data_IF_108286927659
#
_entry.id   IF_108286927659
#
_cell.length_a   1.000
_cell.length_b   1.000
_cell.length_c   1.000
_cell.angle_alpha   90.00
_cell.angle_beta   90.00
_cell.angle_gamma   90.00
#
_symmetry.space_group_name_H-M   'P 1'
#
loop_
_entity.id
_entity.type
_entity.pdbx_description
1 polymer ?
#
# COMPACT_ATOMS: atom_id res chain seq x y z
N UNK A 1 1.99 -7.99 30.12
CA UNK A 1 2.79 -8.81 29.90
C UNK A 1 4.26 -7.90 29.38
N UNK A 2 5.50 -8.66 29.31
CA UNK A 2 6.66 -7.56 28.73
C UNK A 2 6.43 -7.51 27.08
N UNK A 3 6.56 -6.24 26.58
CA UNK A 3 6.75 -5.99 25.32
C UNK A 3 8.29 -6.09 24.81
N UNK A 4 8.26 -7.28 24.18
CA UNK A 4 9.70 -7.60 23.32
C UNK A 4 10.24 -6.73 22.24
N UNK A 5 10.81 -5.75 22.25
CA UNK A 5 11.50 -4.74 21.15
C UNK A 5 12.77 -5.15 20.60
N UNK A 6 13.01 -5.26 19.11
CA UNK A 6 13.88 -5.78 18.75
C UNK A 6 14.23 -4.43 17.43
N UNK A 7 14.85 -4.12 16.97
CA UNK A 7 15.69 -3.15 16.69
C UNK A 7 17.09 -3.45 16.23
N UNK A 8 16.39 -3.46 14.65
CA UNK A 8 18.11 -3.70 13.58
C UNK A 8 18.52 -2.86 13.29
N UNK A 9 19.60 -1.91 13.63
CA UNK A 9 20.16 -0.75 12.74
C UNK A 9 21.26 -1.28 11.61
N UNK A 10 21.62 -0.88 10.69
CA UNK A 10 22.79 -1.24 10.15
C UNK A 10 23.30 0.18 9.96
N UNK A 11 25.03 0.99 10.29
CA UNK A 11 25.45 2.14 10.35
C UNK A 11 26.16 2.60 8.77
N UNK A 12 26.24 1.40 7.88
CA UNK A 12 26.43 1.79 6.52
C UNK A 12 26.21 0.37 5.91
N UNK A 13 25.63 0.26 4.93
CA UNK A 13 25.44 -0.88 4.29
C UNK A 13 25.97 -0.46 2.90
N UNK A 14 26.69 -0.60 2.67
CA UNK A 14 28.04 -1.44 1.34
C UNK A 14 26.54 -2.45 0.79
N UNK A 15 25.73 -1.94 -0.24
CA UNK A 15 25.16 -2.92 -0.78
C UNK A 15 26.03 -3.52 -1.65
N UNK A 16 27.10 -3.13 -1.89
CA UNK A 16 28.23 -4.27 -2.69
C UNK A 16 28.42 -5.61 -2.32
N UNK A 17 26.90 -6.48 -2.07
CA UNK A 17 26.57 -7.56 -1.99
C UNK A 17 25.87 -8.48 -1.20
N UNK A 18 25.31 -7.61 -0.17
CA UNK A 18 24.06 -8.20 0.59
C UNK A 18 22.78 -7.70 -0.65
N UNK A 19 22.17 -8.47 -1.08
CA UNK A 19 20.46 -8.32 -2.26
C UNK A 19 19.99 -7.78 -0.94
N UNK A 20 19.45 -8.28 0.20
CA UNK A 20 18.06 -8.71 0.79
C UNK A 20 18.91 -8.42 2.55
N UNK A 21 17.50 -7.93 3.03
CA UNK A 21 17.96 -7.46 4.45
C UNK A 21 17.90 -9.31 5.33
N UNK A 22 17.60 -10.24 4.61
CA UNK A 22 17.27 -11.52 4.85
C UNK A 22 18.84 -11.81 5.07
N UNK A 23 19.85 -11.63 4.37
CA UNK A 23 21.03 -12.11 4.17
C UNK A 23 22.10 -11.31 5.35
N UNK A 24 21.60 -10.25 6.30
CA UNK A 24 22.66 -10.29 6.93
C UNK A 24 21.93 -10.92 8.61
N UNK A 25 20.70 -12.05 8.41
CA UNK A 25 20.06 -12.77 9.52
C UNK A 25 21.45 -14.10 9.59
N UNK A 26 21.30 -14.69 11.05
CA UNK A 26 21.33 -16.02 10.44
C UNK A 26 20.72 -17.06 9.94
N UNK A 27 21.35 -18.19 9.42
CA UNK A 27 20.72 -18.84 8.58
C UNK A 27 19.57 -19.22 8.59
N UNK A 28 19.16 -19.58 10.43
CA UNK A 28 17.80 -19.71 10.56
C UNK A 28 16.79 -18.86 11.61
N UNK A 29 16.71 -17.61 10.99
CA UNK A 29 16.39 -16.83 11.49
C UNK A 29 15.33 -16.90 12.58
N UNK A 30 14.03 -17.54 12.43
CA UNK A 30 13.10 -18.26 13.34
C UNK A 30 13.46 -18.64 14.35
N UNK A 31 14.99 -19.18 14.20
CA UNK A 31 15.49 -20.38 15.19
C UNK A 31 15.87 -19.23 16.44
N UNK A 32 16.59 -18.05 15.58
CA UNK A 32 17.56 -17.45 16.40
C UNK A 32 16.43 -16.07 16.89
N UNK A 33 15.33 -15.79 16.22
CA UNK A 33 13.69 -15.09 16.24
C UNK A 33 12.66 -15.83 16.77
N UNK A 34 12.28 -16.30 17.60
CA UNK A 34 11.27 -17.75 17.60
C UNK A 34 9.75 -16.46 17.75
N UNK A 35 9.84 -15.31 18.18
CA UNK A 35 8.49 -14.19 17.83
C UNK A 35 8.49 -13.47 16.52
N UNK A 36 9.27 -14.09 15.34
CA UNK A 36 9.11 -13.59 14.12
C UNK A 36 7.80 -14.60 13.72
N UNK A 37 7.47 -15.85 13.94
CA UNK A 37 6.51 -16.94 13.59
C UNK A 37 5.25 -16.33 14.15
N UNK A 38 4.76 -14.94 15.01
CA UNK A 38 4.11 -14.88 15.83
C UNK A 38 3.41 -13.54 15.21
N UNK A 39 4.05 -12.50 14.25
CA UNK A 39 4.08 -11.69 13.65
C UNK A 39 2.67 -11.67 13.26
N UNK A 40 1.45 -10.44 13.13
CA UNK A 40 0.53 -10.43 12.14
C UNK A 40 0.62 -9.55 11.77
N UNK A 41 0.84 -7.94 11.76
CA UNK A 41 0.86 -7.59 10.98
C UNK A 41 2.48 -6.90 10.80
N UNK A 42 2.41 -6.32 9.56
CA UNK A 42 4.13 -5.55 8.48
C UNK A 42 3.79 -4.02 8.12
N UNK A 43 4.66 -3.58 8.19
CA UNK A 43 4.04 -2.10 7.57
C UNK A 43 5.65 -2.09 7.04
N UNK A 44 5.77 -1.89 5.82
CA UNK A 44 6.66 -1.72 4.84
C UNK A 44 6.93 -0.22 4.54
N UNK A 45 7.91 0.59 4.73
CA UNK A 45 8.24 2.08 4.58
C UNK A 45 9.31 2.61 3.58
N UNK A 46 9.11 2.79 2.24
CA UNK A 46 9.99 3.33 1.85
C UNK A 46 9.56 4.58 0.68
N UNK A 47 9.36 5.39 1.48
CA UNK A 47 8.79 6.87 1.22
C UNK A 47 10.10 7.75 1.40
N UNK A 48 10.27 8.58 0.15
CA UNK A 48 11.39 9.59 0.02
C UNK A 48 11.21 10.75 1.22
N UNK A 49 10.28 11.02 1.94
CA UNK A 49 10.00 12.00 2.90
C UNK A 49 10.11 11.75 4.10
N UNK A 50 10.46 10.28 4.28
CA UNK A 50 10.22 9.57 5.71
C UNK A 50 11.84 9.83 6.22
N UNK A 51 12.02 10.08 7.46
CA UNK A 51 13.08 9.94 8.48
C UNK A 51 14.24 8.65 8.11
N UNK A 52 13.16 7.77 8.07
CA UNK A 52 13.15 5.97 8.00
C UNK A 52 12.50 5.09 7.30
N UNK A 53 13.41 4.10 6.73
CA UNK A 53 13.40 3.18 5.66
C UNK A 53 13.30 1.82 6.29
N UNK A 54 12.37 0.88 5.56
CA UNK A 54 12.73 -0.44 6.31
C UNK A 54 11.32 -1.16 6.60
N UNK A 55 11.29 -2.37 7.64
CA UNK A 55 9.99 -3.05 7.50
C UNK A 55 10.19 -3.11 9.42
N UNK A 56 8.75 -2.69 9.55
CA UNK A 56 8.10 -2.66 11.08
C UNK A 56 7.22 -3.77 11.22
N UNK A 57 7.44 -4.81 11.96
CA UNK A 57 6.26 -5.86 12.23
C UNK A 57 5.96 -5.98 13.74
N UNK A 58 4.77 -6.09 14.21
CA UNK A 58 3.76 -6.80 15.08
C UNK A 58 3.00 -7.67 15.21
N UNK A 59 3.20 -8.57 16.47
CA UNK A 59 2.33 -9.70 16.49
C UNK A 59 2.27 -9.79 18.23
N UNK A 60 0.67 -10.63 18.41
CA UNK A 60 1.35 -11.21 20.10
C UNK A 60 2.28 -10.93 20.58
N UNK A 61 2.43 -9.40 21.02
CA UNK A 61 3.33 -8.85 22.11
C UNK A 61 4.97 -8.82 21.83
N UNK A 62 4.81 -8.61 20.31
CA UNK A 62 6.17 -8.54 19.99
C UNK A 62 6.05 -7.06 19.03
N UNK A 63 7.34 -6.69 18.99
CA UNK A 63 7.41 -5.06 17.77
C UNK A 63 8.98 -5.86 17.41
N UNK A 64 9.55 -5.52 16.07
CA UNK A 64 10.39 -5.39 15.49
C UNK A 64 10.56 -4.51 14.58
N UNK A 65 11.78 -3.79 14.34
CA UNK A 65 12.02 -2.72 13.52
C UNK A 65 13.32 -3.02 12.56
N UNK A 66 13.22 -3.16 11.01
CA UNK A 66 14.80 -3.49 10.51
C UNK A 66 14.64 -2.21 9.40
N UNK A 67 15.76 -1.68 10.08
CA UNK A 67 15.82 0.41 9.33
C UNK A 67 16.64 0.31 8.87
N UNK A 68 17.04 1.19 8.14
CA UNK A 68 18.01 1.29 7.25
C UNK A 68 18.07 2.77 7.33
N UNK A 69 19.55 3.26 7.65
CA UNK A 69 19.76 4.73 8.08
C UNK A 69 19.51 5.77 6.87
N UNK A 70 18.87 6.66 7.04
CA UNK A 70 18.54 7.54 6.10
C UNK A 70 19.86 7.98 5.26
N UNK A 71 19.50 7.77 3.72
CA UNK A 71 21.03 8.42 3.41
C UNK A 71 20.83 9.75 3.47
N UNK A 72 22.32 10.46 2.67
CA UNK A 72 22.65 11.71 3.05
C UNK A 72 21.29 12.44 2.32
N UNK A 73 21.22 13.84 2.81
CA UNK A 73 21.12 15.25 1.47
C UNK A 73 21.01 14.65 0.13
N UNK A 74 22.12 14.67 -0.47
CA UNK A 74 22.48 14.67 -1.81
C UNK A 74 21.98 13.35 -3.01
N UNK A 75 21.74 11.60 -1.94
CA UNK A 75 21.50 10.74 -2.81
C UNK A 75 20.12 10.20 -2.76
N UNK A 76 19.38 11.09 -2.01
CA UNK A 76 17.84 11.15 -2.48
C UNK A 76 16.85 10.25 -3.25
N UNK A 77 17.54 10.40 -4.69
CA UNK A 77 17.02 9.58 -5.89
C UNK A 77 17.53 8.19 -6.00
N UNK A 78 18.21 7.59 -5.57
CA UNK A 78 18.62 6.30 -5.76
C UNK A 78 17.83 5.03 -4.78
N UNK A 79 16.87 5.48 -3.78
CA UNK A 79 15.96 4.72 -3.05
C UNK A 79 14.70 4.05 -3.57
N UNK A 80 14.10 4.66 -4.81
CA UNK A 80 12.73 3.80 -5.06
C UNK A 80 12.65 2.76 -5.78
N UNK A 81 13.76 2.23 -6.14
CA UNK A 81 14.53 0.80 -6.25
C UNK A 81 14.30 -0.33 -4.97
N UNK A 82 14.59 0.47 -3.92
CA UNK A 82 14.47 -0.22 -2.75
C UNK A 82 13.03 -0.96 -2.28
N UNK A 83 12.50 -0.17 -2.31
CA UNK A 83 11.11 -0.99 -2.17
C UNK A 83 10.22 -2.70 -2.72
N UNK A 84 11.08 -3.03 -3.67
CA UNK A 84 10.88 -4.50 -4.18
C UNK A 84 12.05 -5.34 -3.42
N UNK A 85 13.05 -4.90 -3.20
CA UNK A 85 14.07 -5.10 -2.41
C UNK A 85 13.19 -5.78 -0.82
N UNK A 86 12.70 -4.99 -0.01
CA UNK A 86 12.17 -5.25 0.72
C UNK A 86 10.67 -5.83 0.84
N UNK A 87 10.06 -5.87 0.05
CA UNK A 87 9.17 -6.96 -0.57
C UNK A 87 9.33 -8.32 -0.33
N UNK A 88 10.76 -8.62 -1.57
CA UNK A 88 11.08 -9.77 -0.99
C UNK A 88 11.35 -10.28 0.23
N UNK A 89 12.50 -9.33 0.53
CA UNK A 89 12.33 -9.51 2.35
C UNK A 89 11.16 -10.35 2.96
N UNK A 90 10.57 -9.05 3.06
CA UNK A 90 9.10 -9.85 3.62
C UNK A 90 8.58 -11.41 3.45
N UNK A 91 8.07 -11.82 2.12
CA UNK A 91 8.24 -13.12 1.86
C UNK A 91 9.47 -14.38 2.49
N UNK A 92 10.58 -13.63 2.49
CA UNK A 92 11.71 -14.52 3.14
C UNK A 92 11.50 -14.45 4.46
N UNK A 93 11.70 -13.54 5.16
CA UNK A 93 11.38 -13.52 6.94
C UNK A 93 9.85 -14.23 7.36
N UNK A 94 8.65 -13.34 6.75
CA UNK A 94 7.52 -14.04 7.41
C UNK A 94 6.89 -14.97 6.64
N UNK A 95 6.91 -15.73 5.94
CA UNK A 95 6.07 -16.79 5.05
C UNK A 95 5.63 -17.61 6.38
N UNK A 96 6.34 -17.89 7.81
CA UNK A 96 5.72 -18.70 8.20
C UNK A 96 4.96 -18.38 9.37
N UNK A 97 4.74 -16.89 9.05
CA UNK A 97 3.87 -16.19 10.28
C UNK A 97 2.23 -15.77 9.77
N UNK A 98 1.53 -16.16 10.48
CA UNK A 98 -0.07 -15.77 10.25
C UNK A 98 -0.13 -14.38 9.77
N UNK A 99 0.37 -13.54 9.13
CA UNK A 99 0.05 -12.17 8.67
C UNK A 99 -1.00 -12.34 8.13
N UNK A 100 -2.22 -11.15 8.99
CA UNK A 100 -3.45 -10.57 8.25
C UNK A 100 -3.51 -9.71 7.95
N UNK A 101 -2.44 -8.27 8.31
CA UNK A 101 -2.12 -6.81 7.63
C UNK A 101 -0.92 -6.48 6.90
N UNK A 102 -1.12 -5.78 6.37
CA UNK A 102 0.22 -5.41 5.06
C UNK A 102 -0.14 -3.77 5.38
N UNK A 103 1.13 -3.48 5.61
CA UNK A 103 1.30 -1.56 4.95
C UNK A 103 2.03 -1.31 3.93
N UNK A 104 1.90 -0.30 2.95
CA UNK A 104 2.99 -0.40 2.24
C UNK A 104 2.64 1.26 1.65
N UNK A 105 3.80 1.77 2.26
CA UNK A 105 4.47 3.40 2.04
C UNK A 105 5.57 3.27 0.99
N UNK A 106 5.14 3.99 0.38
CA UNK A 106 6.19 4.51 -0.76
C UNK A 106 6.10 4.77 -2.13
N UNK A 107 7.65 4.74 -3.08
CA UNK A 107 6.44 4.54 -4.51
C UNK A 107 6.81 3.14 -5.02
N UNK A 108 5.21 2.97 -5.51
CA UNK A 108 4.78 1.77 -5.81
C UNK A 108 5.34 1.46 -7.36
N UNK A 109 5.62 2.38 -8.29
CA UNK A 109 5.84 2.61 -9.40
C UNK A 109 7.04 1.04 -9.79
N UNK A 110 7.88 0.66 -8.93
CA UNK A 110 8.43 -0.21 -9.28
C UNK A 110 8.13 -1.61 -8.78
N UNK A 111 6.54 -1.84 -8.40
CA UNK A 111 6.93 -2.95 -7.94
C UNK A 111 5.88 -4.05 -9.18
N UNK A 112 6.19 -4.98 -9.19
CA UNK A 112 5.18 -5.61 -10.62
C UNK A 112 4.40 -6.30 -9.75
N UNK A 113 3.37 -6.73 -11.08
CA UNK A 113 2.22 -8.07 -10.31
C UNK A 113 2.98 -9.35 -9.87
N UNK A 114 3.97 -9.83 -10.14
CA UNK A 114 4.80 -10.98 -9.69
C UNK A 114 5.54 -10.87 -8.04
N UNK A 115 6.05 -9.70 -7.91
CA UNK A 115 6.04 -9.53 -6.75
C UNK A 115 4.86 -9.27 -5.62
N UNK A 116 3.73 -8.36 -5.96
CA UNK A 116 2.43 -8.91 -5.35
C UNK A 116 1.99 -10.09 -5.24
N UNK A 117 1.80 -11.37 -6.64
CA UNK A 117 1.32 -12.26 -6.32
C UNK A 117 2.02 -13.26 -5.20
N UNK A 118 3.82 -13.25 -5.42
CA UNK A 118 4.34 -13.78 -4.48
C UNK A 118 4.07 -13.24 -3.16
N UNK A 119 3.69 -12.27 -2.63
CA UNK A 119 2.87 -11.58 -1.34
C UNK A 119 1.66 -12.62 -0.28
N UNK A 120 0.73 -12.65 -1.98
CA UNK A 120 -0.04 -13.02 -1.78
C UNK A 120 -0.17 -15.02 -1.76
N UNK A 121 0.75 -15.09 -2.32
CA UNK A 121 1.25 -16.68 -2.01
C UNK A 121 1.41 -17.12 -0.71
N UNK A 122 2.32 -16.14 -0.12
CA UNK A 122 3.12 -16.07 1.00
C UNK A 122 2.33 -15.80 2.45
N UNK A 123 1.49 -15.25 2.22
CA UNK A 123 0.51 -14.73 3.12
C UNK A 123 -1.11 -14.87 3.20
N UNK A 124 -1.82 -16.34 3.06
CA UNK A 124 -2.82 -17.13 3.04
C UNK A 124 -4.21 -16.35 3.71
N UNK A 125 -3.67 -15.87 5.13
CA UNK A 125 -4.20 -15.40 5.85
C UNK A 125 -4.64 -13.92 5.77
N UNK A 126 -3.56 -12.98 4.62
CA UNK A 126 -3.86 -11.72 4.44
C UNK A 126 -5.60 -11.37 4.63
N UNK A 127 -5.89 -10.24 5.23
CA UNK A 127 -7.24 -9.76 5.32
C UNK A 127 -7.24 -8.34 4.91
N UNK A 128 -6.40 -7.69 5.30
CA UNK A 128 -6.21 -6.22 5.19
C UNK A 128 -4.72 -5.57 4.52
N UNK A 129 -4.79 -4.57 3.21
CA UNK A 129 -3.73 -4.18 2.54
C UNK A 129 -4.06 -2.91 2.66
N UNK A 130 -3.14 -1.95 3.52
CA UNK A 130 -3.54 -0.27 3.33
C UNK A 130 -1.82 0.08 2.06
N UNK A 131 -2.40 0.57 1.27
CA UNK A 131 -0.86 1.41 0.20
C UNK A 131 -0.78 2.66 0.19
N UNK A 132 0.04 3.17 1.01
CA UNK A 132 0.43 4.94 0.77
C UNK A 132 1.36 5.06 -0.09
N UNK A 133 1.60 6.11 -0.41
CA UNK A 133 2.37 7.02 -1.25
C UNK A 133 2.10 6.84 -2.78
N UNK A 134 2.52 7.19 -3.56
CA UNK A 134 2.57 7.45 -5.06
C UNK A 134 2.99 5.95 -6.07
N UNK A 135 2.48 6.18 -7.23
CA UNK A 135 2.56 5.44 -8.17
C UNK A 135 1.11 4.26 -8.58
N UNK A 136 1.41 3.28 -9.77
CA UNK A 136 0.41 2.68 -10.22
C UNK A 136 0.39 1.67 -9.18
N UNK A 137 -1.51 1.58 -8.71
CA UNK A 137 -1.38 0.42 -7.54
C UNK A 137 -2.31 -0.98 -8.91
N UNK A 138 -2.59 -0.55 -9.99
CA UNK A 138 -2.96 -2.23 -10.69
C UNK A 138 -1.98 -3.05 -10.54
N UNK A 139 -0.76 -2.67 -10.70
CA UNK A 139 -0.23 -4.20 -9.98
C UNK A 139 -0.12 -5.27 -9.31
N UNK A 140 -1.20 -4.79 -7.93
CA UNK A 140 -0.97 -4.88 -7.07
C UNK A 140 -1.85 -5.92 -7.33
N UNK A 141 -3.53 -5.69 -7.81
CA UNK A 141 -4.77 -6.12 -8.49
C UNK A 141 -4.30 -7.45 -9.34
N UNK A 142 -3.37 -6.79 -10.23
CA UNK A 142 -2.86 -7.75 -11.26
C UNK A 142 -2.32 -9.15 -10.61
N UNK A 143 -1.28 -9.07 -9.37
CA UNK A 143 -0.85 -9.93 -8.78
C UNK A 143 -2.09 -10.43 -7.69
N UNK A 144 -2.56 -10.14 -7.42
CA UNK A 144 -4.18 -10.48 -6.97
C UNK A 144 -5.04 -11.68 -7.51
N UNK A 145 -5.17 -11.45 -9.20
CA UNK A 145 -5.36 -12.00 -10.06
C UNK A 145 -4.73 -13.09 -10.40
N UNK A 146 -3.43 -13.28 -9.96
CA UNK A 146 -2.49 -14.15 -10.83
C UNK A 146 -2.77 -15.53 -9.77
N UNK A 147 -3.12 -14.72 -8.44
CA UNK A 147 -3.16 -16.31 -7.34
C UNK A 147 -4.39 -17.01 -6.82
N UNK A 148 -4.52 -18.21 -6.70
CA UNK A 148 -5.45 -18.91 -6.34
C UNK A 148 -6.15 -19.10 -4.93
N UNK A 149 -5.22 -18.26 -4.03
CA UNK A 149 -5.67 -18.78 -2.88
C UNK A 149 -6.34 -17.48 -2.36
N UNK A 150 -7.30 -18.15 -1.72
CA UNK A 150 -8.27 -17.82 -1.14
C UNK A 150 -8.24 -16.41 -0.19
N UNK A 151 -8.19 -15.25 -0.40
CA UNK A 151 -7.77 -13.98 0.15
C UNK A 151 -9.30 -13.83 0.15
N UNK A 152 -9.90 -13.84 1.21
CA UNK A 152 -11.99 -14.24 0.74
C UNK A 152 -12.01 -13.00 1.29
N UNK A 153 -11.23 -12.03 2.43
CA UNK A 153 -11.83 -10.70 2.93
C UNK A 153 -10.81 -9.97 2.85
N UNK A 154 -10.27 -8.93 1.89
CA UNK A 154 -9.61 -7.99 1.48
C UNK A 154 -10.47 -6.77 1.84
N UNK A 155 -9.98 -5.74 2.76
CA UNK A 155 -10.01 -4.30 3.33
C UNK A 155 -8.58 -3.63 2.28
N UNK A 156 -9.01 -2.77 1.87
CA UNK A 156 -8.14 -2.26 0.42
C UNK A 156 -8.10 -0.58 1.05
N UNK A 157 -7.00 0.11 1.73
CA UNK A 157 -7.07 1.87 1.59
C UNK A 157 -5.87 2.20 1.11
N UNK A 158 -6.51 3.20 0.53
CA UNK A 158 -5.43 4.11 -0.08
C UNK A 158 -5.65 5.65 -0.03
N UNK A 159 -4.66 6.69 -0.49
CA UNK A 159 -4.53 8.22 -0.18
C UNK A 159 -5.01 8.44 -2.01
N UNK A 160 -5.22 7.74 -2.80
CA UNK A 160 -6.01 8.44 -4.15
C UNK A 160 -6.49 7.48 -4.85
N UNK A 161 -7.84 8.13 -5.88
CA UNK A 161 -8.59 7.33 -6.12
C UNK A 161 -8.53 7.79 -8.01
N UNK A 162 -8.40 6.50 -8.96
CA UNK A 162 -8.40 6.98 -10.24
C UNK A 162 -9.38 5.67 -10.80
N UNK A 163 -10.17 5.86 -12.34
CA UNK A 163 -10.67 5.31 -13.00
C UNK A 163 -9.55 4.04 -13.88
N UNK A 164 -8.42 3.69 -13.71
CA UNK A 164 -7.64 3.20 -13.18
C UNK A 164 -6.96 1.65 -12.48
N UNK A 165 -7.28 2.44 -11.34
CA UNK A 165 -7.47 1.37 -10.22
C UNK A 165 -8.61 0.97 -9.92
N UNK A 166 -9.96 1.48 -10.28
CA UNK A 166 -11.13 0.81 -10.03
C UNK A 166 -11.19 -0.21 -11.22
N UNK A 167 -11.22 0.38 -12.59
CA UNK A 167 -10.95 -0.93 -13.97
C UNK A 167 -10.09 -2.51 -13.43
N UNK A 168 -9.03 -1.57 -12.67
CA UNK A 168 -7.84 -2.99 -12.29
C UNK A 168 -8.70 -3.94 -11.20
N UNK A 169 -9.18 -3.23 -10.25
CA UNK A 169 -10.24 -4.23 -9.05
C UNK A 169 -11.34 -4.72 -10.01
N UNK A 170 -12.31 -4.24 -10.55
CA UNK A 170 -13.23 -4.74 -11.32
C UNK A 170 -12.84 -6.33 -12.40
N UNK A 171 -11.69 -6.22 -12.94
CA UNK A 171 -11.06 -6.90 -13.86
C UNK A 171 -10.45 -8.11 -13.32
N UNK A 172 -9.87 -7.81 -11.89
CA UNK A 172 -9.20 -8.58 -10.97
C UNK A 172 -10.59 -9.62 -10.49
N UNK A 173 -11.66 -8.97 -9.93
CA UNK A 173 -12.82 -9.51 -9.23
C UNK A 173 -13.55 -10.22 -10.74
N UNK A 174 -13.98 -9.89 -11.38
CA UNK A 174 -14.72 -10.35 -12.57
C UNK A 174 -14.04 -11.68 -12.74
N UNK A 175 -12.18 -12.07 -13.17
CA UNK A 175 -11.69 -12.81 -13.35
C UNK A 175 -11.88 -13.73 -12.55
N UNK A 176 -11.20 -13.53 -11.11
CA UNK A 176 -11.57 -14.50 -9.66
C UNK A 176 -13.26 -15.41 -9.69
N UNK A 177 -14.27 -14.34 -9.76
CA UNK A 177 -15.62 -14.85 -10.35
C UNK A 177 -15.89 -15.53 -11.31
N UNK A 178 -15.10 -15.71 -12.31
CA UNK A 178 -15.59 -16.65 -13.05
C UNK A 178 -15.04 -17.97 -12.89
N UNK A 179 -13.79 -18.12 -12.60
CA UNK A 179 -13.32 -19.11 -11.62
C UNK A 179 -13.88 -19.66 -10.24
N UNK A 180 -14.78 -19.00 -9.83
CA UNK A 180 -15.43 -19.24 -8.26
C UNK A 180 -14.41 -19.01 -7.03
N UNK A 181 -13.40 -17.98 -7.55
CA UNK A 181 -12.61 -17.54 -6.66
C UNK A 181 -12.87 -16.15 -5.67
N UNK A 182 -14.54 -15.91 -5.22
CA UNK A 182 -14.87 -14.65 -4.96
C UNK A 182 -14.65 -14.22 -3.76
N UNK A 183 -14.06 -13.03 -3.57
CA UNK A 183 -13.97 -11.97 -2.52
C UNK A 183 -15.79 -11.93 -1.65
N UNK A 184 -15.35 -12.71 -0.09
CA UNK A 184 -16.67 -12.23 0.32
C UNK A 184 -16.78 -10.85 0.26
N UNK A 185 -15.67 -10.38 1.25
CA UNK A 185 -15.54 -8.63 1.82
C UNK A 185 -14.71 -7.92 1.02
N UNK A 186 -14.97 -6.74 0.28
CA UNK A 186 -14.14 -5.89 0.10
C UNK A 186 -14.34 -4.54 0.53
N UNK A 187 -13.79 -4.12 1.19
CA UNK A 187 -12.95 -2.20 1.44
C UNK A 187 -12.48 -1.61 1.31
N UNK A 188 -13.20 -0.64 0.64
CA UNK A 188 -12.50 0.30 -0.14
C UNK A 188 -12.81 2.07 0.57
N UNK A 189 -11.19 2.14 0.63
CA UNK A 189 -10.88 3.15 2.17
C UNK A 189 -10.14 4.21 0.77
N UNK A 190 -10.58 5.75 0.45
CA UNK A 190 -10.34 6.34 -0.36
C UNK A 190 -9.91 7.87 0.46
N UNK A 191 -8.86 8.16 0.05
CA UNK A 191 -8.64 10.05 0.08
C UNK A 191 -9.03 10.79 -1.30
N UNK A 192 -10.26 11.36 -1.53
CA UNK A 192 -10.71 12.33 -2.43
C UNK A 192 -10.36 12.86 -2.64
N UNK A 193 -9.90 13.93 -3.56
CA UNK A 193 -8.88 14.91 -3.92
C UNK A 193 -10.10 16.05 -4.07
N UNK A 194 -11.00 15.60 -4.50
CA UNK A 194 -12.47 16.84 -5.03
C UNK A 194 -13.46 16.07 -4.20
N UNK A 195 -14.64 16.51 -3.60
CA UNK A 195 -15.48 15.92 -3.47
C UNK A 195 -16.51 15.19 -3.75
N UNK A 196 -16.65 15.91 -5.46
CA UNK A 196 -17.13 14.80 -6.46
C UNK A 196 -16.82 13.85 -6.95
N UNK A 197 -15.60 13.44 -6.86
CA UNK A 197 -15.14 12.39 -7.15
C UNK A 197 -15.76 10.97 -6.58
N UNK A 198 -16.09 11.41 -5.14
CA UNK A 198 -16.49 10.37 -4.33
C UNK A 198 -18.01 9.72 -5.06
N UNK A 199 -18.74 10.71 -5.22
CA UNK A 199 -20.44 10.45 -6.27
C UNK A 199 -19.73 9.73 -7.28
N UNK A 200 -19.18 10.02 -7.87
CA UNK A 200 -18.72 9.72 -9.67
C UNK A 200 -18.15 8.84 -9.64
N UNK A 201 -17.08 8.09 -8.94
CA UNK A 201 -16.25 6.87 -8.71
C UNK A 201 -17.44 5.56 -8.09
N UNK A 202 -18.50 6.80 -7.21
CA UNK A 202 -19.33 5.60 -6.16
C UNK A 202 -20.58 4.67 -7.45
N UNK A 203 -21.48 6.21 -8.16
CA UNK A 203 -22.19 6.12 -8.83
C UNK A 203 -21.22 5.09 -9.98
N UNK A 204 -20.81 5.38 -10.43
CA UNK A 204 -19.94 4.59 -11.76
C UNK A 204 -19.31 3.25 -11.14
N UNK A 205 -18.91 2.74 -10.14
CA UNK A 205 -18.05 1.43 -9.98
C UNK A 205 -18.47 0.65 -9.25
N UNK A 206 -19.27 1.03 -7.57
CA UNK A 206 -19.79 0.48 -6.49
C UNK A 206 -20.92 -0.47 -7.07
N UNK A 207 -21.97 -0.68 -7.77
CA UNK A 207 -22.90 -1.11 -8.60
C UNK A 207 -21.93 -2.71 -9.18
N UNK A 208 -21.16 -2.11 -9.83
CA UNK A 208 -20.70 -3.70 -10.61
C UNK A 208 -20.12 -4.30 -9.32
N UNK A 209 -19.16 -3.77 -8.64
CA UNK A 209 -18.10 -4.02 -7.66
C UNK A 209 -19.27 -5.09 -6.94
N UNK A 210 -20.59 -4.59 -5.92
CA UNK A 210 -21.61 -5.04 -5.35
C UNK A 210 -21.96 -6.40 -6.28
N UNK A 211 -21.74 -6.68 -7.38
CA UNK A 211 -22.55 -7.87 -8.54
C UNK A 211 -21.40 -8.69 -8.71
N UNK A 212 -20.14 -8.74 -7.96
CA UNK A 212 -18.65 -9.89 -7.89
C UNK A 212 -18.60 -9.92 -6.51
N UNK A 213 -18.78 -9.38 -5.10
CA UNK A 213 -18.83 -8.93 -3.99
C UNK A 213 -19.70 -9.46 -3.12
N UNK A 214 -19.83 -10.12 -2.14
CA UNK A 214 -21.10 -10.93 -1.34
C UNK A 214 -21.05 -8.91 -0.48
N UNK A 215 -20.49 -8.29 -0.24
CA UNK A 215 -20.28 -7.11 0.87
C UNK A 215 -19.21 -6.18 0.32
N UNK A 216 -19.91 -4.99 0.02
CA UNK A 216 -18.63 -3.71 -0.59
C UNK A 216 -19.10 -2.53 0.21
N UNK A 217 -18.16 -2.44 1.10
CA UNK A 217 -17.93 -0.86 1.96
C UNK A 217 -17.13 -0.33 1.03
N UNK A 218 -17.27 1.22 0.91
CA UNK A 218 -16.63 2.41 -0.06
C UNK A 218 -16.98 3.22 1.04
N UNK A 219 -15.73 3.73 1.69
CA UNK A 219 -15.50 4.89 2.56
C UNK A 219 -14.54 6.10 2.26
N UNK A 220 -15.52 7.35 2.90
CA UNK A 220 -13.73 8.55 2.40
C UNK A 220 -12.80 8.28 3.78
N UNK A 221 -11.88 8.68 3.89
CA UNK A 221 -10.71 8.98 4.86
C UNK A 221 -10.55 10.49 5.56
N UNK A 222 -11.01 11.51 3.85
CA UNK A 222 -10.68 12.85 4.85
C UNK A 222 -11.59 13.70 3.91
N UNK A 223 -12.92 13.99 4.73
CA UNK A 223 -14.18 14.89 4.19
C UNK A 223 -13.44 15.40 5.79
N UNK A 224 -12.71 16.42 5.21
CA UNK A 224 -12.18 17.57 6.33
C UNK A 224 -13.94 18.19 6.53
N UNK A 225 -14.47 18.33 8.00
CA UNK A 225 -15.77 18.58 7.60
C UNK A 225 -16.42 20.26 7.75
N UNK A 226 -14.72 20.49 7.18
CA UNK A 226 -14.84 22.71 7.12
C UNK A 226 -15.63 22.70 5.69
N UNK A 227 -15.13 22.08 4.81
CA UNK A 227 -15.46 21.99 3.43
C UNK A 227 -16.97 21.57 3.00
N UNK A 228 -18.02 21.33 3.94
CA UNK A 228 -18.89 20.80 4.23
C UNK A 228 -20.40 21.90 3.75
N UNK A 229 -19.97 22.71 3.65
CA UNK A 229 -21.36 24.06 3.08
C UNK A 229 -20.34 24.03 1.54
N UNK A 230 -21.92 24.41 0.70
CA UNK A 230 -21.97 24.85 -0.68
C UNK A 230 -20.90 26.18 -1.08
N UNK A 231 -21.35 27.20 -0.18
CA UNK A 231 -20.35 28.24 -0.13
C UNK A 231 -18.88 28.06 0.08
N UNK A 232 -18.16 27.24 0.60
CA UNK A 232 -16.39 26.83 0.91
C UNK A 232 -16.37 25.98 -0.36
N UNK A 233 -17.14 25.06 -1.36
CA UNK A 233 -16.80 24.63 -2.46
C UNK A 233 -17.08 25.52 -3.43
N UNK A 234 -18.21 27.03 -3.41
CA UNK A 234 -17.81 27.58 -4.21
C UNK A 234 -16.95 29.08 -4.17
N UNK A 235 -16.56 28.78 -3.28
CA UNK A 235 -15.21 29.69 -3.37
C UNK A 235 -14.00 29.06 -3.56
N UNK A 236 -13.52 27.89 -3.49
CA UNK A 236 -12.50 26.73 -3.93
C UNK A 236 -12.57 27.11 -5.22
N UNK A 237 -13.48 26.89 -6.01
CA UNK A 237 -14.09 26.75 -7.13
C UNK A 237 -13.70 27.78 -8.21
N UNK A 238 -13.71 29.27 -7.34
CA UNK A 238 -13.35 30.21 -7.51
C UNK A 238 -12.03 30.78 -7.74
N UNK A 239 -11.43 30.95 -6.48
CA UNK A 239 -9.73 30.36 -6.35
C UNK A 239 -8.98 29.72 -7.59
N UNK A 240 -10.07 28.49 -7.34
CA UNK A 240 -9.16 27.71 -8.97
C UNK A 240 -9.24 28.22 -9.69
N UNK A 241 -10.13 28.92 -10.26
CA UNK A 241 -10.20 29.58 -11.85
C UNK A 241 -9.72 30.74 -12.08
N UNK A 242 -9.76 31.36 -10.82
CA UNK A 242 -8.64 32.50 -11.00
C UNK A 242 -7.38 32.20 -11.04
N UNK A 243 -6.46 31.32 -10.23
CA UNK A 243 -5.25 30.67 -10.60
C UNK A 243 -5.05 30.45 -12.11
N UNK A 244 -5.63 29.57 -12.35
CA UNK A 244 -5.58 29.13 -13.59
C UNK A 244 -5.50 30.05 -14.87
N UNK A 245 -6.46 31.84 -14.73
CA UNK A 245 -6.98 32.28 -15.49
C UNK A 245 -5.12 33.34 -15.54
N UNK A 246 -4.71 33.51 -14.35
CA UNK A 246 -3.39 34.32 -13.97
C UNK A 246 -2.54 33.31 -14.88
N UNK A 247 -2.08 32.34 -14.48
CA UNK A 247 -0.99 31.65 -15.31
C UNK A 247 -1.21 31.50 -16.91
N UNK A 248 -2.62 31.65 -17.31
CA UNK A 248 -2.74 31.97 -18.68
C UNK A 248 -2.11 32.99 -19.42
N UNK A 249 -2.48 33.76 -18.65
CA UNK A 249 -2.34 35.72 -18.78
C UNK A 249 -0.92 35.76 -19.01
N UNK A 250 0.09 35.11 -17.95
CA UNK A 250 1.14 35.46 -17.58
C UNK A 250 2.31 34.87 -18.98
N UNK A 251 2.00 33.63 -19.27
CA UNK A 251 2.34 32.83 -20.85
C UNK A 251 2.14 33.23 -22.09
N UNK A 252 0.85 34.51 -22.16
CA UNK A 252 0.52 34.85 -23.45
C UNK A 252 1.05 36.57 -23.80
N UNK A 253 2.69 37.09 -23.14
CA UNK A 253 3.08 37.68 -23.19
C UNK A 253 4.59 37.65 -23.20
N UNK A 254 4.96 36.50 -24.15
CA UNK A 254 5.92 36.14 -24.79
C UNK A 254 6.13 35.75 -26.57
#
# INVERSE_FOLDING_TARGET
>A
MAELTIQGVTDEVDFEGASLLADLLPPDPWRAIPSLDTVTSIAVRADRFSDSFGIWVSGNGCKMSFTFPTPDRHTYWDWDPCLPLLFRDLIVLFSRAPITHLTVEGYQGDLTDEDWAGVFRSFPLLEEIAVGGSGSHASMWEGLRKTSESCSRLKYSKTDSSDDLFKAILDTLRYRARYGMRLRRLSLAFDHSFHGDYERYFKRYVEDLRSLVKSVEYVVTDLDPEFDTPETFADSLQCFLSSELEYLADHDTR
#
